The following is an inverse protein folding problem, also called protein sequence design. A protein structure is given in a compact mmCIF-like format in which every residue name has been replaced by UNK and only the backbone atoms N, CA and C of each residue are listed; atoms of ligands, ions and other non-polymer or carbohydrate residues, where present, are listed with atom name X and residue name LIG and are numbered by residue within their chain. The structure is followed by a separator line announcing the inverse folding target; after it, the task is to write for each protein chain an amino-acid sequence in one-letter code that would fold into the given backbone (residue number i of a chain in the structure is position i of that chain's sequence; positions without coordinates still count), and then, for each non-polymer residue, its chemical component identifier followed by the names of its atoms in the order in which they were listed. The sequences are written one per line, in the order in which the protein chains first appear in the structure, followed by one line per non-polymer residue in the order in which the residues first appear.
data_IF_235658622162
#
_entry.id   IF_235658622162
#
_cell.length_a   1.000
_cell.length_b   1.000
_cell.length_c   1.000
_cell.angle_alpha   90.00
_cell.angle_beta   90.00
_cell.angle_gamma   90.00
#
_symmetry.space_group_name_H-M   'P 1'
#
loop_
_entity.id
_entity.type
_entity.pdbx_description
1 polymer ?
#
# COMPACT_ATOMS: atom_id res chain seq x y z
N UNK A 1 -5.48 -8.09 20.27
CA UNK A 1 -4.71 -7.41 19.36
C UNK A 1 -4.54 -5.70 19.80
N UNK A 2 -2.90 -5.24 20.30
CA UNK A 2 -3.56 -4.17 20.17
C UNK A 2 -2.56 -3.02 19.19
N UNK A 3 -3.58 -1.82 19.12
CA UNK A 3 -2.50 -0.75 18.66
C UNK A 3 -2.65 0.60 19.04
N UNK A 4 -1.59 1.34 19.33
CA UNK A 4 -1.12 2.82 19.32
C UNK A 4 -0.92 3.54 18.68
N UNK A 5 -2.04 4.24 18.40
CA UNK A 5 -1.80 5.52 17.76
C UNK A 5 -1.20 6.32 17.78
N UNK A 6 0.44 6.63 17.10
CA UNK A 6 1.49 7.52 18.06
C UNK A 6 0.96 8.94 17.92
N UNK A 7 1.84 9.98 18.21
CA UNK A 7 1.71 11.25 17.44
C UNK A 7 2.04 11.32 16.06
N UNK A 8 3.22 10.62 15.47
CA UNK A 8 3.46 10.70 14.19
C UNK A 8 3.63 9.17 13.40
N UNK A 9 2.77 8.73 12.34
CA UNK A 9 3.15 7.78 11.66
C UNK A 9 3.34 7.97 10.58
N UNK A 10 3.83 8.57 9.91
CA UNK A 10 4.36 8.63 8.03
C UNK A 10 5.60 7.79 7.47
N UNK A 11 5.37 7.22 6.02
CA UNK A 11 6.07 5.79 5.74
C UNK A 11 7.63 6.51 6.21
N UNK A 12 8.31 7.43 6.08
CA UNK A 12 9.26 7.62 6.63
C UNK A 12 10.09 7.34 8.00
N UNK A 13 8.90 7.27 8.61
CA UNK A 13 9.12 6.44 10.64
C UNK A 13 7.82 6.07 10.60
N UNK A 14 7.22 4.82 10.39
CA UNK A 14 6.03 4.02 10.05
C UNK A 14 6.81 2.76 11.17
N UNK A 15 8.26 2.70 10.88
CA UNK A 15 8.36 1.16 11.49
C UNK A 15 8.37 0.97 12.71
N UNK A 16 8.72 1.85 13.96
CA UNK A 16 7.83 1.71 15.69
C UNK A 16 6.52 1.60 15.45
N UNK A 17 5.75 2.00 14.20
CA UNK A 17 4.39 1.67 14.70
C UNK A 17 3.84 0.63 14.24
N UNK A 18 4.17 -0.09 13.34
CA UNK A 18 4.78 -1.72 13.09
C UNK A 18 5.31 -2.62 13.77
N UNK A 19 6.02 -1.99 14.67
CA UNK A 19 6.61 -2.74 15.46
C UNK A 19 5.83 -2.64 16.84
N UNK A 20 5.08 -1.81 17.18
CA UNK A 20 4.47 -1.84 18.41
C UNK A 20 3.44 -2.12 18.49
N UNK A 21 2.59 -2.99 16.67
CA UNK A 21 1.55 -3.85 17.14
C UNK A 21 1.60 -5.19 17.44
N UNK A 22 0.96 -5.39 18.71
CA UNK A 22 0.54 -6.72 19.11
C UNK A 22 -0.31 -7.92 18.89
N UNK A 23 -0.42 -8.84 18.25
CA UNK A 23 -0.98 -10.05 17.82
C UNK A 23 -1.58 -10.90 18.73
N UNK A 24 -1.01 -10.70 20.27
CA UNK A 24 -1.02 -11.59 21.16
C UNK A 24 -2.67 -12.00 21.45
N UNK A 25 -3.51 -11.37 21.35
CA UNK A 25 -4.98 -11.17 21.36
C UNK A 25 -6.22 -11.55 20.35
N UNK A 26 -6.16 -12.47 19.02
CA UNK A 26 -6.60 -12.57 17.80
C UNK A 26 -8.12 -12.18 17.73
N UNK A 27 -8.90 -12.25 18.68
CA UNK A 27 -10.13 -12.18 19.27
C UNK A 27 -10.74 -10.68 19.50
N UNK A 28 -9.80 -10.25 20.40
CA UNK A 28 -10.35 -8.68 20.17
C UNK A 28 -9.11 -7.42 19.71
N UNK A 29 -9.52 -6.70 19.24
CA UNK A 29 -8.77 -5.02 19.16
C UNK A 29 -8.85 -4.22 19.60
N UNK A 30 -7.89 -3.83 20.78
CA UNK A 30 -7.65 -2.61 21.63
C UNK A 30 -6.85 -1.54 21.01
N UNK A 31 -7.25 -0.49 20.94
CA UNK A 31 -6.98 0.54 20.19
C UNK A 31 -6.84 1.93 21.55
N UNK A 32 -5.79 2.26 21.32
CA UNK A 32 -4.71 3.54 22.30
C UNK A 32 -4.64 4.73 20.97
N UNK A 33 -4.37 5.88 21.70
CA UNK A 33 -3.93 7.10 20.94
C UNK A 33 -3.07 7.95 21.55
N UNK A 34 -2.24 8.39 20.89
CA UNK A 34 -1.97 9.68 21.80
C UNK A 34 -2.71 10.97 22.38
N UNK A 35 -2.73 11.17 23.39
CA UNK A 35 -3.40 11.99 24.02
C UNK A 35 -3.55 13.67 23.23
N UNK A 36 -2.59 14.14 23.12
CA UNK A 36 -2.22 15.74 22.58
C UNK A 36 -2.71 15.62 21.19
N UNK A 37 -1.67 15.38 20.48
CA UNK A 37 -1.98 15.31 18.84
C UNK A 37 -1.80 13.86 17.99
N UNK A 38 -2.19 13.81 16.83
CA UNK A 38 -1.89 12.84 16.03
C UNK A 38 -2.28 12.57 14.86
N UNK A 39 -1.25 12.62 14.08
CA UNK A 39 -0.94 12.91 12.37
C UNK A 39 -0.36 11.79 11.83
N UNK A 40 -1.27 10.88 10.98
CA UNK A 40 -0.32 9.74 10.49
C UNK A 40 -0.73 9.81 8.81
N UNK A 41 -0.27 8.84 8.66
CA UNK A 41 -0.51 8.23 6.57
C UNK A 41 -1.71 7.54 6.77
N UNK A 42 -2.19 8.04 5.62
CA UNK A 42 -3.54 6.91 5.29
C UNK A 42 -3.64 5.43 5.70
N UNK A 43 -2.38 4.83 5.06
CA UNK A 43 -2.08 3.52 5.48
C UNK A 43 -1.98 2.88 6.65
N UNK A 44 -1.97 4.36 8.11
CA UNK A 44 -1.98 3.57 9.60
C UNK A 44 -3.70 3.31 9.44
N UNK A 45 -4.67 4.01 9.00
CA UNK A 45 -6.16 4.34 8.80
C UNK A 45 -6.74 2.91 8.19
N UNK A 46 -5.98 2.39 6.84
CA UNK A 46 -6.26 1.20 6.42
C UNK A 46 -5.93 0.59 6.85
N UNK A 47 -5.02 0.04 7.35
CA UNK A 47 -4.47 -1.03 8.65
C UNK A 47 -5.90 -1.38 9.54
N UNK A 48 -5.93 -0.23 10.29
CA UNK A 48 -6.66 -0.23 11.42
C UNK A 48 -8.00 -0.61 11.12
N UNK A 49 -8.57 0.09 9.95
CA UNK A 49 -9.83 -0.31 9.38
C UNK A 49 -10.32 -1.84 9.17
N UNK A 50 -8.97 -2.11 8.45
CA UNK A 50 -9.00 -3.91 7.87
C UNK A 50 -9.21 -4.65 9.19
N UNK A 51 -8.44 -4.11 10.51
CA UNK A 51 -8.02 -5.21 11.27
C UNK A 51 -9.82 -4.90 12.24
N UNK A 52 -10.56 -3.62 12.29
CA UNK A 52 -11.83 -3.43 12.78
C UNK A 52 -13.10 -4.24 11.89
N UNK A 53 -13.11 -4.41 10.68
CA UNK A 53 -13.79 -4.92 9.90
C UNK A 53 -13.94 -6.79 10.29
N UNK A 54 -12.67 -7.41 10.41
CA UNK A 54 -12.37 -8.75 10.35
C UNK A 54 -12.82 -9.01 12.15
N UNK A 55 -11.87 -8.40 12.68
CA UNK A 55 -12.19 -8.37 14.28
C UNK A 55 -14.18 -8.56 14.48
N UNK A 56 -14.65 -7.77 13.47
CA UNK A 56 -16.37 -7.12 14.61
C UNK A 56 -16.66 -5.94 15.51
N UNK A 57 -16.89 -4.92 15.22
CA UNK A 57 -17.12 -4.27 15.71
C UNK A 57 -17.70 -4.53 17.75
N UNK A 58 -18.29 -5.34 17.78
CA UNK A 58 -18.40 -5.98 18.89
C UNK A 58 -17.17 -6.20 20.25
N UNK A 59 -16.04 -6.57 19.16
CA UNK A 59 -15.24 -6.68 19.86
C UNK A 59 -13.62 -5.76 19.80
N UNK A 60 -14.30 -4.44 19.36
CA UNK A 60 -13.14 -3.39 19.48
C UNK A 60 -13.20 -2.80 21.31
N UNK A 61 -12.12 -2.34 21.26
CA UNK A 61 -12.09 -1.67 22.62
C UNK A 61 -11.51 -0.29 22.16
N UNK A 62 -11.90 0.76 21.93
CA UNK A 62 -11.20 2.30 21.54
C UNK A 62 -11.46 3.02 22.85
N UNK A 63 -10.12 3.44 23.27
CA UNK A 63 -9.72 3.98 24.63
C UNK A 63 -10.43 5.97 23.97
N UNK A 64 -11.05 6.66 24.77
CA UNK A 64 -11.64 7.81 24.30
C UNK A 64 -10.30 8.85 23.72
N UNK A 65 -10.77 8.73 22.50
CA UNK A 65 -9.76 10.03 21.66
C UNK A 65 -9.86 11.32 22.23
N UNK A 66 -8.87 11.60 22.86
CA UNK A 66 -8.42 12.90 23.63
C UNK A 66 -7.75 13.64 22.54
N UNK A 67 -6.97 13.67 21.88
CA UNK A 67 -6.36 14.61 20.64
C UNK A 67 -6.97 15.38 20.41
N UNK A 68 -6.82 16.95 19.79
CA UNK A 68 -7.29 17.62 19.19
C UNK A 68 -7.46 17.25 17.73
N UNK A 69 -6.72 16.54 17.34
CA UNK A 69 -6.84 16.04 15.71
C UNK A 69 -7.72 14.67 15.75
N UNK A 70 -8.64 14.88 16.79
CA UNK A 70 -9.36 13.52 16.50
C UNK A 70 -10.23 13.26 15.21
N UNK A 71 -10.81 14.49 15.12
CA UNK A 71 -11.83 14.10 13.97
C UNK A 71 -11.30 14.38 12.45
N UNK A 72 -10.20 14.52 12.23
CA UNK A 72 -9.30 13.91 11.18
C UNK A 72 -9.99 12.47 11.17
N UNK A 73 -9.92 11.24 12.34
CA UNK A 73 -10.23 10.26 11.57
C UNK A 73 -11.66 10.30 11.37
N UNK A 74 -12.57 10.91 12.31
CA UNK A 74 -14.46 10.86 12.01
C UNK A 74 -14.13 11.53 10.67
N UNK A 75 -13.62 12.49 10.17
CA UNK A 75 -13.43 13.03 8.50
C UNK A 75 -13.09 11.64 7.76
N UNK A 76 -12.22 10.91 8.01
CA UNK A 76 -11.50 9.97 7.26
C UNK A 76 -12.24 8.62 7.49
N UNK A 77 -13.56 8.67 7.69
CA UNK A 77 -14.81 7.37 8.42
C UNK A 77 -13.99 6.49 9.42
N UNK A 78 -12.95 6.31 10.00
CA UNK A 78 -12.49 5.55 11.13
C UNK A 78 -13.43 4.81 11.62
N UNK A 79 -14.25 5.55 12.33
CA UNK A 79 -15.01 5.55 13.60
C UNK A 79 -16.33 4.67 13.03
N UNK A 80 -16.36 5.26 12.14
CA UNK A 80 -17.79 4.18 11.40
C UNK A 80 -16.95 2.79 10.76
N UNK A 81 -16.16 2.55 10.71
CA UNK A 81 -15.33 0.96 10.58
C UNK A 81 -15.39 0.63 12.21
N UNK A 82 -14.75 1.11 13.00
CA UNK A 82 -14.50 0.67 14.23
C UNK A 82 -16.08 0.85 14.52
N UNK A 83 -17.69 1.18 14.56
CA UNK A 83 -18.12 0.91 15.07
C UNK A 83 -18.42 1.73 16.65
N UNK A 84 -17.71 2.61 16.38
CA UNK A 84 -17.39 3.78 17.68
C UNK A 84 -18.30 5.21 17.34
N UNK A 85 -19.34 5.43 17.88
CA UNK A 85 -20.29 6.60 18.24
C UNK A 85 -19.07 7.71 18.24
N UNK A 86 -19.60 8.87 17.71
CA UNK A 86 -19.01 9.98 17.48
C UNK A 86 -19.14 11.16 17.94
N UNK A 87 -19.34 12.02 19.08
CA UNK A 87 -20.23 13.10 19.63
C UNK A 87 -19.55 14.31 18.75
N UNK A 88 -18.90 14.13 17.61
CA UNK A 88 -17.68 15.41 16.88
C UNK A 88 -18.71 15.72 15.77
N UNK A 89 -19.15 16.91 16.04
CA UNK A 89 -20.26 18.10 14.92
C UNK A 89 -18.75 18.18 14.08
N UNK A 90 -19.07 16.99 12.45
CA UNK A 90 -18.10 18.04 11.70
C UNK A 90 -19.06 19.41 10.91
N UNK A 91 -18.70 20.46 11.55
CA UNK A 91 -18.94 21.78 10.33
C UNK A 91 -17.94 22.26 9.23
N UNK A 92 -19.37 21.56 8.00
CA UNK A 92 -19.13 21.41 6.43
C UNK A 92 -18.47 22.76 5.88
N UNK A 93 -18.48 23.74 7.32
CA UNK A 93 -17.57 25.15 6.44
C UNK A 93 -16.77 25.42 6.82
N UNK A 94 -15.66 24.31 6.20
CA UNK A 94 -14.20 24.40 5.58
C UNK A 94 -13.70 24.04 3.87
N UNK A 95 -13.14 25.20 2.90
CA UNK A 95 -12.98 24.40 1.97
C UNK A 95 -12.42 23.54 1.86
N UNK A 96 -12.16 22.13 1.78
CA UNK A 96 -11.22 20.93 2.11
C UNK A 96 -10.87 19.80 1.61
N UNK A 97 -12.35 19.26 0.57
CA UNK A 97 -12.45 17.94 0.08
C UNK A 97 -11.32 17.14 -0.98
N UNK A 98 -9.84 17.42 0.06
CA UNK A 98 -8.35 17.10 -0.40
C UNK A 98 -8.51 15.82 -0.06
N UNK A 99 -9.13 14.65 0.00
CA UNK A 99 -8.91 13.07 0.89
C UNK A 99 -9.53 12.57 0.13
N UNK A 100 -9.38 10.87 -0.03
CA UNK A 100 -10.39 9.81 0.13
C UNK A 100 -10.72 9.48 1.06
N UNK A 101 -12.15 9.14 1.55
CA UNK A 101 -12.19 8.76 3.08
C UNK A 101 -11.90 7.31 3.18
N UNK A 102 -11.67 6.52 4.39
CA UNK A 102 -11.61 4.73 3.89
C UNK A 102 -12.55 4.26 3.52
N UNK A 103 -12.74 3.47 2.52
CA UNK A 103 -13.36 3.05 1.33
C UNK A 103 -13.07 1.33 1.13
N UNK A 104 -14.06 0.83 1.24
CA UNK A 104 -14.08 -0.52 1.47
C UNK A 104 -14.44 -1.22 -0.22
N UNK A 105 -13.50 -1.79 -0.97
CA UNK A 105 -13.68 -2.43 -2.59
C UNK A 105 -13.53 -3.49 -2.18
N UNK A 106 -14.97 -4.45 -2.07
CA UNK A 106 -15.18 -5.96 -2.15
C UNK A 106 -15.61 -6.67 -4.08
N UNK A 107 -14.67 -5.49 -4.86
CA UNK A 107 -15.48 -6.72 -5.99
C UNK A 107 -14.74 -5.38 -7.03
N UNK A 108 -15.05 -6.02 -8.39
CA UNK A 108 -14.48 -5.22 -9.68
C UNK A 108 -15.55 -4.05 -10.10
N UNK A 109 -16.45 -4.17 -9.67
CA UNK A 109 -17.26 -2.78 -10.16
C UNK A 109 -17.52 -1.67 -9.15
N UNK A 110 -17.50 -2.34 -7.69
CA UNK A 110 -17.03 -1.52 -6.83
C UNK A 110 -15.57 -0.39 -7.37
N UNK A 111 -14.71 -1.36 -7.96
CA UNK A 111 -13.44 -0.67 -7.80
C UNK A 111 -13.52 0.58 -9.31
N UNK A 112 -14.75 -0.25 -10.14
CA UNK A 112 -14.84 0.73 -11.30
C UNK A 112 -15.61 2.07 -10.89
N UNK A 113 -16.40 2.36 -10.01
CA UNK A 113 -17.40 3.12 -9.78
C UNK A 113 -16.18 3.85 -8.79
N UNK A 114 -15.70 3.41 -7.90
CA UNK A 114 -14.59 4.59 -7.14
C UNK A 114 -13.36 4.83 -7.81
N UNK A 115 -13.03 4.65 -9.28
CA UNK A 115 -11.75 5.22 -9.84
C UNK A 115 -12.32 6.14 -10.70
N UNK A 116 -14.03 6.68 -10.67
CA UNK A 116 -14.64 7.85 -11.27
C UNK A 116 -14.79 8.32 -10.32
N UNK A 117 -14.87 8.56 -9.20
CA UNK A 117 -15.24 9.08 -8.20
C UNK A 117 -14.26 9.73 -7.51
N UNK A 118 -13.03 9.31 -7.58
CA UNK A 118 -11.59 9.08 -6.68
C UNK A 118 -10.99 11.04 -7.21
N UNK A 119 -11.21 11.19 -8.37
CA UNK A 119 -10.61 12.25 -8.96
C UNK A 119 -11.20 13.64 -8.29
N UNK A 120 -12.33 13.74 -8.31
CA UNK A 120 -13.32 15.25 -8.08
C UNK A 120 -12.81 15.13 -6.58
N UNK A 121 -12.49 14.02 -6.15
CA UNK A 121 -12.35 14.24 -4.21
C UNK A 121 -11.20 14.63 -3.78
N UNK A 122 -9.74 14.90 -5.23
CA UNK A 122 -8.58 15.21 -4.73
C UNK A 122 -8.02 16.34 -5.53
N UNK A 123 -9.22 16.74 -5.90
CA UNK A 123 -9.23 18.23 -6.96
C UNK A 123 -7.81 18.28 -7.60
N UNK A 124 -8.00 17.53 -8.46
CA UNK A 124 -6.26 17.87 -8.71
C UNK A 124 -6.88 17.51 -10.29
N UNK A 125 -6.18 18.49 -10.98
CA UNK A 125 -5.92 18.32 -12.62
C UNK A 125 -6.13 17.12 -13.45
N UNK A 126 -6.23 16.65 -14.35
CA UNK A 126 -6.58 15.51 -15.20
C UNK A 126 -5.07 14.59 -15.33
N UNK A 127 -3.83 15.25 -15.72
CA UNK A 127 -2.43 14.60 -16.29
C UNK A 127 -2.12 14.51 -14.53
N UNK A 128 -2.81 14.98 -13.31
CA UNK A 128 -2.26 14.76 -12.13
C UNK A 128 -2.95 13.39 -11.83
N UNK A 129 -3.95 13.42 -11.99
CA UNK A 129 -4.93 12.28 -11.14
C UNK A 129 -4.89 11.08 -12.48
N UNK A 130 -3.54 10.77 -13.53
CA UNK A 130 -3.70 9.16 -14.00
C UNK A 130 -2.85 8.52 -13.25
N UNK A 131 -1.49 8.75 -12.81
CA UNK A 131 -0.82 8.25 -12.24
C UNK A 131 -1.34 7.71 -10.75
N UNK A 132 -2.06 8.32 -10.04
CA UNK A 132 -3.46 7.88 -8.76
C UNK A 132 -4.16 7.10 -9.23
N UNK A 133 -4.86 6.81 -10.51
CA UNK A 133 -6.14 6.08 -10.74
C UNK A 133 -5.41 4.95 -11.24
N UNK A 134 -3.96 4.80 -11.95
CA UNK A 134 -3.40 3.72 -12.13
C UNK A 134 -2.59 3.14 -10.84
N UNK A 135 -2.44 3.88 -10.10
CA UNK A 135 -2.10 2.87 -8.53
C UNK A 135 -2.73 2.13 -7.77
N UNK A 136 -3.84 3.33 -8.19
CA UNK A 136 -5.04 2.70 -6.66
C UNK A 136 -5.78 1.69 -7.80
N UNK A 137 -6.35 1.71 -8.85
CA UNK A 137 -6.83 0.78 -9.70
C UNK A 137 -5.88 -0.59 -9.93
N UNK A 138 -4.34 -0.57 -9.78
CA UNK A 138 -3.35 -1.41 -9.63
C UNK A 138 -3.31 -2.27 -8.38
N UNK A 139 -3.43 -1.92 -6.95
CA UNK A 139 -3.63 -1.75 -5.79
C UNK A 139 -4.93 -2.65 -5.39
N UNK A 140 -6.01 -1.83 -5.65
CA UNK A 140 -7.30 -2.88 -5.57
C UNK A 140 -7.54 -4.07 -5.99
N UNK A 141 -7.08 -3.72 -7.19
CA UNK A 141 -7.03 -5.44 -8.06
C UNK A 141 -6.06 -6.70 -8.00
N UNK A 142 -4.87 -6.34 -7.13
CA UNK A 142 -3.98 -7.20 -6.35
C UNK A 142 -4.57 -7.73 -5.53
N UNK A 143 -5.58 -6.93 -4.32
CA UNK A 143 -5.87 -7.28 -3.47
C UNK A 143 -7.17 -8.20 -3.45
N UNK A 144 -8.18 -8.01 -4.89
CA UNK A 144 -9.00 -8.92 -5.40
C UNK A 144 -8.70 -9.88 -5.84
N UNK A 145 -8.11 -9.69 -6.61
CA UNK A 145 -7.21 -10.91 -7.03
C UNK A 145 -6.59 -12.01 -6.58
N UNK A 146 -5.70 -11.61 -5.62
CA UNK A 146 -4.40 -12.34 -4.97
C UNK A 146 -4.96 -12.50 -3.42
N UNK A 147 -5.39 -11.44 -2.55
CA UNK A 147 -5.54 -11.88 -1.34
C UNK A 147 -6.38 -13.06 -0.76
N UNK A 148 -7.37 -13.36 -1.32
CA UNK A 148 -8.69 -13.75 -1.08
C UNK A 148 -9.67 -13.54 0.32
N UNK A 149 -9.18 -11.76 0.81
CA UNK A 149 -10.08 -11.28 1.89
C UNK A 149 -11.40 -11.29 1.60
N UNK A 150 -12.21 -11.94 2.28
CA UNK A 150 -13.62 -11.43 2.82
C UNK A 150 -14.20 -10.16 2.68
N UNK A 151 -13.00 -9.15 3.21
CA UNK A 151 -12.99 -7.59 3.27
C UNK A 151 -13.11 -7.50 2.27
N UNK A 152 -12.19 -7.52 1.57
CA UNK A 152 -11.82 -6.66 0.23
C UNK A 152 -10.50 -5.84 0.40
N UNK A 153 -10.38 -5.19 -0.24
CA UNK A 153 -9.49 -3.88 -0.18
C UNK A 153 -10.03 -2.97 0.24
N UNK A 154 -9.17 -2.38 1.45
CA UNK A 154 -9.23 -1.12 2.59
C UNK A 154 -8.57 -0.25 1.68
N UNK A 155 -9.10 1.27 1.58
CA UNK A 155 -8.58 2.10 1.07
C UNK A 155 -8.31 3.68 1.60
N UNK A 156 -7.41 4.69 1.78
CA UNK A 156 -7.78 5.55 2.05
C UNK A 156 -6.53 6.73 1.38
N UNK A 157 -6.48 8.20 1.09
CA UNK A 157 -5.44 8.75 0.62
C UNK A 157 -5.91 9.95 1.52
N UNK A 158 -5.16 10.93 0.94
CA UNK A 158 -4.85 12.53 1.26
C UNK A 158 -4.23 13.03 0.58
N UNK A 159 -4.17 14.06 0.11
CA UNK A 159 -3.58 15.29 -0.66
C UNK A 159 -2.87 16.51 0.30
N UNK A 160 -1.39 16.41 0.44
CA UNK A 160 -0.79 16.96 1.45
C UNK A 160 -0.61 18.54 0.34
N UNK A 161 -1.27 19.88 0.32
CA UNK A 161 -1.32 20.94 -0.28
C UNK A 161 0.30 21.70 -0.25
N UNK A 162 1.13 21.45 1.00
CA UNK A 162 2.29 22.15 1.17
C UNK A 162 3.49 21.37 0.88
N UNK A 163 3.48 19.84 0.84
CA UNK A 163 4.52 19.59 0.43
C UNK A 163 3.92 18.86 -1.46
N UNK A 164 2.79 19.26 -2.09
CA UNK A 164 2.39 19.08 -3.21
C UNK A 164 2.17 17.63 -3.52
N UNK A 165 2.10 16.48 -2.25
CA UNK A 165 2.17 15.33 -2.37
C UNK A 165 0.91 14.57 -1.66
N UNK A 166 0.42 13.50 -2.39
CA UNK A 166 -0.42 12.68 -2.53
C UNK A 166 -0.11 11.48 -1.42
N UNK A 167 -0.59 10.66 -0.57
CA UNK A 167 -0.38 9.88 0.09
C UNK A 167 -1.43 8.76 0.22
N UNK A 168 -1.15 7.40 -0.22
CA UNK A 168 -2.27 6.64 -0.14
C UNK A 168 -1.92 5.29 0.32
N UNK A 169 -2.96 4.71 0.60
CA UNK A 169 -3.33 3.35 1.75
C UNK A 169 -3.88 2.33 1.78
N UNK A 170 -3.38 1.66 1.35
CA UNK A 170 -4.50 0.35 0.58
C UNK A 170 -3.77 -0.74 1.97
N UNK A 171 -5.10 -1.83 2.88
CA UNK A 171 -4.70 -2.59 3.20
C UNK A 171 -5.52 -3.66 2.92
N UNK A 172 -5.63 -4.97 2.86
CA UNK A 172 -6.31 -6.63 3.01
C UNK A 172 -5.96 -7.61 4.09
N UNK A 173 -6.88 -7.84 4.77
CA UNK A 173 -6.69 -9.09 5.86
C UNK A 173 -6.76 -10.53 5.17
N UNK A 174 -6.29 -10.63 4.15
CA UNK A 174 -6.53 -12.20 3.27
C UNK A 174 -5.49 -12.70 3.53
N UNK A 175 -4.73 -14.25 2.57
CA UNK A 175 -3.85 -14.69 2.55
C UNK A 175 -2.47 -14.13 2.84
N UNK A 176 -1.99 -12.93 2.62
CA UNK A 176 -0.55 -12.55 2.20
C UNK A 176 0.04 -12.82 1.32
N UNK A 177 0.98 -12.42 0.99
CA UNK A 177 2.01 -12.41 -0.30
C UNK A 177 2.77 -13.53 0.03
N UNK A 178 3.33 -14.13 0.88
CA UNK A 178 3.83 -15.21 0.93
C UNK A 178 3.13 -16.81 0.37
N UNK A 179 1.72 -16.44 1.21
CA UNK A 179 1.31 -17.56 0.86
C UNK A 179 0.40 -17.57 -0.84
N UNK A 180 -0.10 -16.64 -1.30
CA UNK A 180 -0.02 -16.12 -2.83
C UNK A 180 1.28 -16.31 -3.51
N UNK A 181 2.26 -16.16 -3.48
CA UNK A 181 3.19 -16.52 -4.71
C UNK A 181 3.81 -17.79 -4.38
N UNK A 182 3.90 -18.41 -3.45
CA UNK A 182 4.01 -20.09 -3.23
C UNK A 182 3.23 -21.19 -3.73
N UNK A 183 2.04 -20.20 -4.21
CA UNK A 183 1.03 -21.06 -5.60
C UNK A 183 2.04 -21.55 -6.58
N UNK A 184 3.10 -20.61 -7.50
CA UNK A 184 3.79 -20.30 -8.51
C UNK A 184 5.29 -20.61 -8.35
N UNK A 185 5.85 -19.89 -7.20
CA UNK A 185 7.17 -19.16 -6.93
C UNK A 185 7.32 -20.03 -5.43
N UNK A 186 8.30 -20.86 -5.31
CA UNK A 186 8.80 -20.87 -4.03
C UNK A 186 9.60 -20.10 -3.15
N UNK A 187 8.98 -19.42 -1.86
CA UNK A 187 9.54 -18.64 -1.51
C UNK A 187 9.77 -18.74 0.05
N UNK A 188 11.18 -19.12 0.46
CA UNK A 188 10.95 -19.57 1.85
C UNK A 188 10.63 -18.61 3.17
N UNK A 189 11.21 -17.56 2.94
CA UNK A 189 10.95 -16.36 3.47
C UNK A 189 9.83 -14.92 3.06
N UNK A 190 8.59 -14.06 4.34
CA UNK A 190 8.30 -13.50 3.74
C UNK A 190 8.56 -12.27 3.53
N UNK A 191 10.11 -12.30 3.51
CA UNK A 191 10.91 -11.22 2.79
C UNK A 191 11.24 -11.12 1.23
N UNK A 192 11.36 -12.70 0.79
CA UNK A 192 11.74 -13.35 -0.24
C UNK A 192 10.32 -13.46 -1.10
N UNK A 193 9.42 -13.55 -0.48
CA UNK A 193 8.17 -13.19 -1.29
C UNK A 193 7.79 -12.13 -1.53
N UNK A 194 7.84 -10.86 -0.53
CA UNK A 194 8.14 -9.61 -1.43
C UNK A 194 8.90 -9.40 -1.98
N UNK A 195 10.30 -9.80 -2.47
CA UNK A 195 10.93 -9.51 -2.92
C UNK A 195 10.57 -10.17 -4.47
N UNK A 196 9.92 -11.42 -4.82
CA UNK A 196 9.89 -11.86 -6.15
C UNK A 196 8.21 -10.90 -5.97
N UNK A 197 7.14 -10.50 -5.61
CA UNK A 197 6.31 -9.77 -5.96
C UNK A 197 6.43 -8.39 -6.40
N UNK A 198 7.52 -8.22 -5.89
CA UNK A 198 7.91 -6.88 -6.55
C UNK A 198 9.02 -7.29 -7.75
N UNK A 199 9.52 -7.98 -8.40
CA UNK A 199 10.37 -8.55 -9.59
C UNK A 199 9.60 -8.43 -10.56
N UNK A 200 9.94 -7.93 -11.59
CA UNK A 200 8.91 -7.58 -12.83
C UNK A 200 8.63 -9.06 -13.31
N UNK A 201 7.59 -9.26 -13.56
CA UNK A 201 7.48 -10.57 -14.74
C UNK A 201 6.75 -11.62 -13.74
N UNK A 202 6.84 -11.86 -12.25
CA UNK A 202 6.28 -12.31 -11.18
C UNK A 202 5.00 -12.33 -11.12
N UNK A 203 4.15 -13.56 -10.77
CA UNK A 203 2.92 -13.73 -10.00
C UNK A 203 2.77 -14.89 -9.55
N UNK A 204 1.47 -14.90 -8.52
CA UNK A 204 1.46 -16.29 -8.05
C UNK A 204 0.62 -17.02 -8.23
N UNK A 205 -0.25 -16.43 -9.61
CA UNK A 205 -0.75 -16.83 -10.67
C UNK A 205 -0.61 -18.21 -11.97
N UNK A 206 0.73 -17.96 -11.97
CA UNK A 206 1.46 -18.33 -12.94
C UNK A 206 3.04 -18.68 -12.79
N UNK A 207 3.54 -19.99 -13.42
CA UNK A 207 5.06 -19.94 -13.22
C UNK A 207 5.69 -19.15 -14.49
N UNK A 208 4.61 -18.94 -15.33
CA UNK A 208 5.32 -18.59 -16.71
C UNK A 208 5.33 -17.26 -16.74
N UNK A 209 6.83 -16.89 -17.01
CA UNK A 209 7.63 -15.75 -16.34
C UNK A 209 6.91 -14.63 -17.72
N UNK A 210 6.34 -13.88 -17.00
CA UNK A 210 5.53 -12.74 -17.58
C UNK A 210 4.11 -12.66 -17.70
N UNK A 211 3.60 -13.61 -17.08
CA UNK A 211 2.20 -13.74 -16.68
C UNK A 211 1.28 -14.10 -17.57
N UNK A 212 0.28 -14.20 -17.89
CA UNK A 212 -0.83 -13.89 -18.85
C UNK A 212 -1.39 -12.70 -19.12
N UNK A 213 -1.95 -12.41 -20.70
CA UNK A 213 -2.16 -11.21 -20.85
C UNK A 213 -2.78 -9.98 -20.24
N UNK A 214 -3.73 -10.67 -18.99
CA UNK A 214 -4.22 -10.19 -17.82
C UNK A 214 -3.51 -10.19 -16.14
N UNK A 215 -2.78 -10.82 -16.41
CA UNK A 215 -1.88 -11.34 -15.12
C UNK A 215 -0.48 -11.13 -15.40
N UNK A 216 0.10 -9.95 -15.82
CA UNK A 216 1.33 -10.17 -16.57
C UNK A 216 2.52 -9.86 -14.89
N UNK A 217 2.32 -10.31 -13.71
CA UNK A 217 3.19 -9.53 -12.43
C UNK A 217 3.92 -8.70 -12.50
N UNK A 218 3.24 -7.57 -13.07
CA UNK A 218 3.98 -6.01 -13.06
C UNK A 218 3.55 -5.09 -12.44
N UNK A 219 2.25 -5.35 -11.75
CA UNK A 219 1.55 -3.84 -11.30
C UNK A 219 2.44 -3.54 -9.49
N UNK A 220 2.99 -4.44 -8.64
CA UNK A 220 3.96 -3.78 -7.53
C UNK A 220 5.21 -3.37 -7.84
N UNK A 221 5.58 -4.07 -9.06
CA UNK A 221 7.38 -3.55 -9.38
C UNK A 221 6.61 -2.30 -10.23
N UNK A 222 5.79 -1.59 -10.82
CA UNK A 222 5.15 -0.56 -11.54
C UNK A 222 5.29 0.21 -10.49
N UNK A 223 4.45 0.44 -9.56
CA UNK A 223 3.98 1.00 -8.31
C UNK A 223 5.13 1.39 -7.62
N UNK A 224 6.44 0.56 -7.20
CA UNK A 224 7.58 0.91 -6.35
C UNK A 224 8.22 1.47 -7.57
N UNK A 225 8.43 1.07 -8.71
CA UNK A 225 8.86 2.25 -10.01
C UNK A 225 8.78 3.46 -10.55
N UNK A 226 7.42 3.59 -9.91
CA UNK A 226 6.92 5.11 -10.03
C UNK A 226 7.64 5.82 -8.83
N UNK A 227 7.25 5.10 -7.57
CA UNK A 227 7.96 5.93 -6.82
C UNK A 227 9.19 6.02 -6.44
N UNK A 228 9.61 5.58 -7.04
CA UNK A 228 11.51 5.50 -7.37
C UNK A 228 12.05 6.61 -8.02
N UNK A 229 11.71 6.51 -9.26
CA UNK A 229 11.35 7.88 -10.24
C UNK A 229 11.21 9.40 -9.93
N UNK A 230 10.12 9.37 -8.80
CA UNK A 230 9.59 10.23 -7.91
C UNK A 230 10.47 11.21 -6.78
N UNK A 231 11.21 10.05 -6.58
CA UNK A 231 12.10 10.08 -5.38
C UNK A 231 10.98 9.97 -4.11
N UNK A 232 10.06 8.99 -3.78
CA UNK A 232 8.90 9.10 -3.07
C UNK A 232 9.51 7.60 -2.14
N UNK A 233 8.70 7.48 -1.00
CA UNK A 233 8.52 6.53 -0.27
C UNK A 233 7.41 5.30 -0.91
N UNK A 234 7.69 4.08 -0.84
CA UNK A 234 6.97 2.95 -1.42
C UNK A 234 7.00 1.89 0.13
N UNK A 235 6.10 1.49 0.21
CA UNK A 235 6.10 0.53 1.49
C UNK A 235 5.35 -0.73 1.47
N UNK A 236 5.66 -1.86 1.71
CA UNK A 236 5.33 -2.96 1.50
C UNK A 236 5.10 -3.71 2.91
N UNK A 237 4.20 -4.42 3.36
CA UNK A 237 4.18 -5.05 4.70
C UNK A 237 2.92 -6.37 4.48
N UNK A 238 3.70 -7.97 4.59
CA UNK A 238 2.97 -8.33 5.13
C UNK A 238 3.23 -9.95 5.59
N UNK A 239 2.93 -10.63 6.35
CA UNK A 239 3.33 -11.73 7.43
C UNK A 239 4.36 -11.03 8.25
N UNK A 240 5.87 -11.59 8.21
CA UNK A 240 6.77 -10.88 9.22
C UNK A 240 7.50 -10.15 9.02
N UNK A 241 7.63 -9.70 7.38
CA UNK A 241 8.27 -8.86 6.81
C UNK A 241 7.99 -7.53 6.19
N UNK A 242 8.40 -6.70 6.21
CA UNK A 242 8.23 -5.20 5.38
C UNK A 242 9.45 -4.59 4.56
N UNK A 243 8.83 -4.34 3.21
CA UNK A 243 10.36 -3.78 2.38
C UNK A 243 9.71 -2.30 2.00
N UNK A 244 10.80 -1.34 2.46
CA UNK A 244 10.39 0.04 2.63
C UNK A 244 11.56 0.99 1.40
N UNK A 245 10.95 1.07 0.20
CA UNK A 245 11.71 2.04 -0.69
C UNK A 245 12.00 3.53 0.04
N UNK A 246 13.35 3.91 0.15
CA UNK A 246 13.64 5.10 1.18
C UNK A 246 13.92 6.11 -0.32
N UNK A 247 13.43 7.47 -0.14
CA UNK A 247 13.68 8.23 -1.48
C UNK A 247 15.12 8.30 -1.85
N UNK A 248 15.22 8.97 -3.12
CA UNK A 248 16.97 8.82 -3.23
C UNK A 248 17.54 10.23 -3.33
N UNK A 249 18.52 10.24 -2.88
CA UNK A 249 19.38 11.44 -3.76
C UNK A 249 19.17 12.30 -4.54
N UNK A 250 18.62 13.47 -4.98
CA UNK A 250 18.01 13.96 -6.52
C UNK A 250 19.25 14.83 -7.21
N UNK A 251 20.41 15.18 -6.50
CA UNK A 251 21.57 15.44 -6.71
C UNK A 251 22.95 14.67 -7.53
N UNK A 252 22.50 13.10 -7.54
CA UNK A 252 23.31 11.82 -8.14
C UNK A 252 22.58 11.60 -9.26
N UNK A 253 23.21 11.44 -10.59
CA UNK A 253 23.16 10.58 -11.74
C UNK A 253 21.23 10.63 -12.17
N UNK A 254 21.39 9.48 -13.04
CA UNK A 254 19.80 9.50 -14.27
C UNK A 254 19.34 8.15 -13.70
N UNK A 255 18.18 8.38 -13.16
CA UNK A 255 17.55 7.54 -12.50
C UNK A 255 17.92 5.81 -13.16
N UNK A 256 18.18 5.12 -12.69
CA UNK A 256 18.21 3.77 -12.90
C UNK A 256 16.68 2.33 -12.39
N UNK A 257 16.29 2.12 -13.11
CA UNK A 257 15.22 0.96 -12.46
C UNK A 257 15.83 -0.34 -12.38
N UNK A 258 15.75 -1.10 -11.05
CA UNK A 258 16.43 -1.98 -10.93
C UNK A 258 15.09 -3.59 -11.13
N UNK A 259 15.34 -4.56 -11.38
CA UNK A 259 14.46 -6.15 -11.69
C UNK A 259 14.61 -6.24 -9.97
N UNK A 260 15.63 -6.74 -9.58
CA UNK A 260 16.03 -6.89 -7.80
C UNK A 260 15.61 -5.33 -6.85
N UNK A 261 14.60 -5.55 -6.54
CA UNK A 261 13.83 -4.46 -5.33
C UNK A 261 15.22 -4.26 -4.54
N UNK A 262 16.28 -5.08 -4.10
CA UNK A 262 17.14 -5.01 -2.84
C UNK A 262 18.21 -4.19 -3.44
N UNK A 263 18.27 -3.69 -4.82
CA UNK A 263 19.03 -2.75 -5.27
C UNK A 263 18.81 -1.38 -5.25
N UNK A 264 17.43 -1.11 -5.40
CA UNK A 264 17.25 0.03 -4.11
C UNK A 264 17.89 0.88 -3.33
N UNK A 265 17.09 1.85 -2.88
CA UNK A 265 17.73 2.11 -1.46
C UNK A 265 16.43 2.21 -0.93
N UNK A 266 16.87 1.19 0.32
CA UNK A 266 15.95 0.42 1.03
C UNK A 266 15.65 0.47 2.42
N UNK A 267 14.78 -0.13 3.22
CA UNK A 267 15.46 -0.11 4.41
C UNK A 267 14.09 -2.10 4.60
N UNK A 268 14.45 -2.59 5.19
CA UNK A 268 14.02 -4.00 5.33
C UNK A 268 13.47 -4.70 7.24
N UNK A 269 12.56 -5.11 7.33
CA UNK A 269 12.43 -5.42 9.07
C UNK A 269 11.65 -7.21 8.56
N UNK A 270 12.16 -8.19 8.94
CA UNK A 270 11.88 -9.27 8.41
C UNK A 270 10.94 -10.29 10.20
N UNK A 271 11.27 -9.34 11.30
CA UNK A 271 11.05 -10.02 13.18
C UNK A 271 9.32 -9.13 13.21
N UNK A 272 8.81 -8.47 12.10
CA UNK A 272 7.40 -7.22 12.64
C UNK A 272 6.85 -8.78 13.14
N UNK A 273 5.72 -7.96 13.83
CA UNK A 273 4.55 -8.77 14.35
C UNK A 273 3.85 -9.44 13.02
N UNK A 274 2.74 -10.33 13.07
CA UNK A 274 2.52 -10.73 11.85
C UNK A 274 1.19 -10.77 11.72
N UNK A 275 1.10 -9.90 9.93
CA UNK A 275 0.05 -9.45 9.45
C UNK A 275 -0.45 -10.70 8.67
N UNK A 276 -1.72 -10.75 8.96
CA UNK A 276 -2.21 -11.76 7.86
C UNK A 276 -3.02 -11.04 6.81
N UNK A 277 -2.34 -10.87 5.56
CA UNK A 277 -3.06 -10.30 4.67
C UNK A 277 -1.72 -9.13 3.86
N UNK A 278 -1.91 -8.14 3.28
CA UNK A 278 -0.91 -6.90 2.54
C UNK A 278 -1.32 -5.60 3.39
N UNK A 279 -0.66 -4.70 3.63
CA UNK A 279 -0.62 -3.86 3.97
C UNK A 279 -0.02 -3.20 2.31
N UNK A 280 0.06 -1.54 1.75
CA UNK A 280 0.64 -0.98 1.12
C UNK A 280 0.63 0.56 1.41
N UNK A 281 1.65 1.21 1.05
CA UNK A 281 1.88 2.43 1.25
C UNK A 281 2.42 3.21 0.52
N UNK A 282 2.47 4.17 -0.25
CA UNK A 282 2.56 5.02 -1.26
C UNK A 282 2.58 6.83 -0.82
N UNK A 283 3.51 7.36 -1.51
CA UNK A 283 3.97 8.75 -1.48
C UNK A 283 4.07 9.20 -2.92
N UNK A 284 3.14 10.09 -3.62
CA UNK A 284 3.87 10.34 -5.18
C UNK A 284 3.76 12.10 -4.87
N UNK A 285 4.41 12.81 -5.02
CA UNK A 285 4.88 13.74 -5.36
C UNK A 285 4.36 14.80 -6.71
N UNK A 286 3.89 15.40 -6.53
CA UNK A 286 3.06 16.43 -7.90
C UNK A 286 3.79 16.95 -8.58
N UNK A 287 5.15 17.46 -8.06
CA UNK A 287 6.06 18.05 -9.18
C UNK A 287 6.91 17.18 -10.02
N UNK A 288 6.36 16.04 -10.40
CA UNK A 288 7.25 15.17 -10.86
C UNK A 288 7.48 16.05 -12.35
N UNK A 289 8.57 16.32 -12.78
CA UNK A 289 8.91 16.45 -14.13
C UNK A 289 8.91 15.66 -15.48
N UNK A 290 8.69 14.41 -15.32
CA UNK A 290 8.10 13.73 -16.40
C UNK A 290 6.97 13.47 -16.78
N UNK A 291 6.62 13.20 -17.84
CA UNK A 291 5.40 12.92 -18.33
C UNK A 291 4.60 11.51 -17.63
N UNK A 292 3.59 11.41 -17.27
CA UNK A 292 3.32 9.92 -16.50
C UNK A 292 3.64 9.07 -18.00
N UNK A 293 3.31 8.95 -19.00
CA UNK A 293 3.28 8.48 -20.04
C UNK A 293 4.94 7.75 -20.77
N UNK A 294 5.48 8.80 -20.48
CA UNK A 294 7.11 8.50 -20.70
C UNK A 294 8.17 7.96 -19.49
N UNK A 295 6.94 7.87 -18.35
CA UNK A 295 7.78 7.16 -17.02
C UNK A 295 6.97 5.89 -17.52
N UNK A 296 6.25 5.28 -17.59
CA UNK A 296 5.30 4.09 -17.84
C UNK A 296 5.94 3.52 -19.18
N UNK A 297 6.70 4.51 -20.18
CA UNK A 297 7.28 3.47 -21.45
C UNK A 297 8.96 3.04 -20.62
N UNK A 298 9.58 4.17 -19.82
CA UNK A 298 10.78 3.65 -19.66
C UNK A 298 10.93 2.04 -18.42
N UNK A 299 9.27 1.93 -17.73
CA UNK A 299 9.11 0.82 -16.94
C UNK A 299 8.82 0.03 -17.48
N UNK A 300 8.29 -0.40 -18.48
CA UNK A 300 8.13 -0.98 -19.97
C UNK A 300 9.04 -1.55 -20.61
N UNK A 301 9.99 -0.61 -20.97
CA UNK A 301 11.12 -1.01 -21.24
C UNK A 301 11.83 -2.27 -20.57
N UNK A 302 11.99 -1.91 -19.31
CA UNK A 302 12.86 -2.00 -18.03
C UNK A 302 12.35 -3.36 -17.57
N UNK A 303 11.26 -4.27 -17.60
CA UNK A 303 10.47 -5.09 -17.33
C UNK A 303 10.79 -5.71 -18.71
N UNK A 304 10.21 -5.74 -20.08
CA UNK A 304 10.69 -6.44 -21.38
C UNK A 304 12.17 -6.66 -21.09
N UNK A 305 13.16 -5.89 -21.31
CA UNK A 305 14.68 -6.28 -21.20
C UNK A 305 14.40 -7.49 -19.85
N UNK A 306 14.09 -7.44 -18.67
CA UNK A 306 14.46 -7.91 -17.63
C UNK A 306 14.17 -9.48 -17.67
N UNK A 307 12.73 -9.55 -18.40
CA UNK A 307 11.93 -10.93 -18.81
C UNK A 307 12.53 -11.21 -19.61
N UNK A 308 13.05 -10.91 -20.87
CA UNK A 308 13.76 -11.71 -21.16
C UNK A 308 15.32 -12.36 -21.50
N UNK A 309 16.20 -11.35 -20.54
CA UNK A 309 17.26 -12.16 -19.84
C UNK A 309 16.94 -13.01 -18.72
N UNK A 310 15.88 -13.14 -18.05
CA UNK A 310 15.36 -14.48 -16.98
C UNK A 310 15.61 -15.03 -18.10
N UNK A 311 14.41 -15.50 -18.64
CA UNK A 311 14.11 -16.54 -19.60
C UNK A 311 15.48 -16.93 -20.75
N UNK A 312 16.16 -16.28 -20.94
CA UNK A 312 17.71 -16.55 -21.61
C UNK A 312 18.10 -17.56 -20.68
N UNK A 313 17.94 -16.62 -19.13
CA UNK A 313 19.06 -17.65 -17.96
C UNK A 313 18.66 -19.00 -17.62
N UNK A 314 17.16 -18.93 -17.84
CA UNK A 314 16.89 -20.34 -17.52
C UNK A 314 17.12 -21.51 -18.63
N UNK A 315 16.60 -20.97 -20.32
CA UNK A 315 17.48 -21.74 -21.07
C UNK A 315 18.90 -22.08 -21.50
N UNK A 316 19.86 -21.89 -20.79
CA UNK A 316 21.33 -21.39 -20.17
C UNK A 316 21.73 -22.45 -18.84
N UNK A 317 20.29 -22.93 -18.10
CA UNK A 317 20.78 -24.17 -17.15
C UNK A 317 20.43 -25.14 -17.00
N UNK A 318 21.87 -25.77 -17.19
CA UNK A 318 21.64 -27.41 -16.78
C UNK A 318 20.44 -28.22 -16.40
N UNK A 319 19.70 -28.67 -17.50
CA UNK A 319 18.34 -29.63 -17.14
C UNK A 319 19.44 -31.19 -16.98
N UNK A 320 19.46 -31.06 -15.25
CA UNK A 320 19.81 -32.68 -14.64
C UNK A 320 18.48 -33.46 -14.75
N UNK A 321 18.31 -33.78 -15.43
CA UNK A 321 17.83 -35.49 -15.35
C UNK A 321 17.62 -36.54 -14.79
#
# INVERSE_FOLDING_TARGET
MKIHLPNSAFLGNIDPFFRAFDCSHPHKLEITANKKWISVHPVVLSMVAALGLKIGKSNIDCEKMEAASKHYFERMGLFKFLGIKSDITITEHEPAGRFIPLTQIKNSTELTKFITEMVPLLHLEPKQAEPIRYIVSELARNVLEHSQSEFGAILSAQYYQKSNTIRIGIADTGIGIKKSINQSHSAPTDLEAIRLALTPGITGTTRKEGGTEFNAGAGLFFIKSIAKVNHDFFLIYSGKAMYKLLKSNQEKSRIRLYADPLKDRHSIDENLPFWNGTIVGIDISLDATKEFSVLLDLIRETYVKTVKERKKARYRRPKFI
#
